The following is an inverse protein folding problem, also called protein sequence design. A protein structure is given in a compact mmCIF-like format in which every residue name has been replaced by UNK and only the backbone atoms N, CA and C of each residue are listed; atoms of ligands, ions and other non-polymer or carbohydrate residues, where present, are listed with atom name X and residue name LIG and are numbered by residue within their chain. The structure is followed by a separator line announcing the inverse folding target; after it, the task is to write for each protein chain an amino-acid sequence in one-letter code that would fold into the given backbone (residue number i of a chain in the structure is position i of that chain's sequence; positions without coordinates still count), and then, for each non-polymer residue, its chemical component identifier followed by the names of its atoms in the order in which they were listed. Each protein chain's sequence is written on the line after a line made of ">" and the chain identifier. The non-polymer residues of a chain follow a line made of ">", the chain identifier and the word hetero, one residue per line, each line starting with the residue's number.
data_IF_895417354336
#
_entry.id   IF_895417354336
#
_cell.length_a   1.000
_cell.length_b   1.000
_cell.length_c   1.000
_cell.angle_alpha   90.00
_cell.angle_beta   90.00
_cell.angle_gamma   90.00
#
_symmetry.space_group_name_H-M   'P 1'
#
loop_
_entity.id
_entity.type
_entity.pdbx_description
1 polymer ?
#
# COMPACT_ATOMS: atom_id res chain seq x y z
N UNK A 1 -51.32 -64.48 68.57
CA UNK A 1 -51.70 -63.86 67.31
C UNK A 1 -50.81 -62.53 67.89
N UNK A 2 -50.09 -62.58 66.93
CA UNK A 2 -48.32 -61.21 67.63
C UNK A 2 -48.77 -60.36 66.44
N UNK A 3 -49.75 -59.06 67.19
CA UNK A 3 -49.63 -57.59 66.29
C UNK A 3 -47.81 -56.81 65.65
N UNK A 4 -47.86 -56.69 64.74
CA UNK A 4 -46.20 -56.25 64.73
C UNK A 4 -46.53 -54.76 63.95
N UNK A 5 -45.95 -53.95 65.06
CA UNK A 5 -46.43 -52.65 64.31
C UNK A 5 -44.98 -51.98 63.80
N UNK A 6 -45.39 -51.36 62.68
CA UNK A 6 -44.53 -50.86 61.65
C UNK A 6 -44.18 -49.30 62.31
N UNK A 7 -42.82 -49.14 62.53
CA UNK A 7 -42.43 -47.57 62.90
C UNK A 7 -41.51 -47.19 61.43
N UNK A 8 -42.76 -46.24 61.02
CA UNK A 8 -41.93 -45.54 59.28
C UNK A 8 -41.06 -44.54 59.82
N UNK A 9 -39.61 -44.77 59.68
CA UNK A 9 -38.52 -43.96 59.82
C UNK A 9 -38.33 -42.93 58.22
N UNK A 10 -39.19 -41.40 58.17
CA UNK A 10 -38.91 -40.61 57.36
C UNK A 10 -37.70 -39.82 57.05
N UNK A 11 -36.74 -40.38 55.59
CA UNK A 11 -35.19 -39.64 55.82
C UNK A 11 -35.73 -38.38 54.98
N UNK A 12 -35.30 -37.64 55.28
CA UNK A 12 -35.40 -35.95 54.85
C UNK A 12 -33.87 -35.95 54.04
N UNK A 13 -33.87 -36.45 52.65
CA UNK A 13 -32.78 -35.68 51.62
C UNK A 13 -32.90 -34.69 51.66
N UNK A 14 -31.90 -33.87 51.64
CA UNK A 14 -31.81 -32.33 51.57
C UNK A 14 -30.86 -32.20 49.89
N UNK A 15 -30.87 -31.64 49.09
CA UNK A 15 -30.98 -31.52 47.53
C UNK A 15 -30.09 -30.44 47.56
N UNK A 16 -28.42 -31.16 47.81
CA UNK A 16 -27.16 -29.89 47.68
C UNK A 16 -27.32 -30.05 46.23
N UNK A 17 -27.70 -28.37 46.00
CA UNK A 17 -27.75 -27.96 44.17
C UNK A 17 -26.50 -27.59 44.01
N UNK A 18 -26.14 -28.55 43.40
CA UNK A 18 -24.46 -28.18 42.77
C UNK A 18 -24.55 -27.25 41.55
N UNK A 19 -24.17 -25.89 41.94
CA UNK A 19 -24.23 -24.98 40.81
C UNK A 19 -23.33 -25.43 39.34
N UNK A 20 -23.55 -26.16 38.68
CA UNK A 20 -22.61 -26.05 37.60
C UNK A 20 -22.18 -24.64 36.71
N UNK A 21 -21.97 -23.94 37.44
CA UNK A 21 -21.24 -22.49 36.10
C UNK A 21 -21.01 -23.14 34.63
N UNK A 22 -22.16 -22.65 34.07
CA UNK A 22 -22.14 -22.83 32.54
C UNK A 22 -20.86 -22.35 32.04
N UNK A 23 -19.72 -22.43 31.82
CA UNK A 23 -18.68 -21.83 30.90
C UNK A 23 -19.23 -21.04 29.63
N UNK A 24 -19.50 -19.57 29.84
CA UNK A 24 -19.84 -18.76 28.81
C UNK A 24 -18.93 -19.21 27.76
N UNK A 25 -19.70 -19.24 26.57
CA UNK A 25 -18.75 -19.47 25.15
C UNK A 25 -18.68 -18.05 24.80
N UNK A 26 -17.68 -18.01 24.40
CA UNK A 26 -16.66 -16.70 24.00
C UNK A 26 -17.75 -16.20 22.66
N UNK A 27 -18.00 -14.87 23.43
CA UNK A 27 -18.86 -14.25 22.25
C UNK A 27 -18.15 -14.33 20.53
N UNK A 28 -19.16 -14.32 19.66
CA UNK A 28 -18.34 -14.88 18.14
C UNK A 28 -17.95 -12.82 18.28
N UNK A 29 -16.45 -13.49 17.89
CA UNK A 29 -15.68 -12.00 17.80
C UNK A 29 -16.18 -11.58 16.22
N UNK A 30 -16.86 -9.74 16.42
CA UNK A 30 -17.79 -9.50 15.22
C UNK A 30 -16.90 -9.37 14.30
N UNK A 31 -18.04 -9.88 12.75
CA UNK A 31 -17.12 -9.79 11.66
C UNK A 31 -17.16 -8.31 10.88
N UNK A 32 -15.96 -8.24 11.17
CA UNK A 32 -15.57 -6.79 10.19
C UNK A 32 -15.98 -6.49 8.52
N UNK A 33 -17.02 -5.87 8.01
CA UNK A 33 -17.35 -6.16 6.62
C UNK A 33 -16.91 -4.41 6.54
N UNK A 34 -16.51 -3.96 6.62
CA UNK A 34 -16.21 -2.74 6.16
C UNK A 34 -14.61 -2.19 6.90
N UNK A 35 -13.56 -1.16 5.74
CA UNK A 35 -12.61 -1.14 6.01
C UNK A 35 -12.43 0.61 5.39
N UNK A 36 -12.18 1.73 6.50
CA UNK A 36 -12.14 3.04 5.48
C UNK A 36 -13.45 3.07 4.57
N UNK A 37 -14.46 3.05 5.27
CA UNK A 37 -15.69 3.17 5.03
C UNK A 37 -15.98 2.67 3.75
N UNK A 38 -15.61 1.78 3.00
CA UNK A 38 -15.68 0.59 2.28
C UNK A 38 -16.10 -0.83 2.87
N UNK A 39 -17.23 -1.38 1.65
CA UNK A 39 -17.14 -2.61 1.93
C UNK A 39 -15.60 -3.24 1.75
N UNK A 40 -15.56 -4.26 2.24
CA UNK A 40 -14.34 -5.34 1.78
C UNK A 40 -14.99 -6.41 1.15
N UNK A 41 -13.51 -6.56 0.27
CA UNK A 41 -13.81 -7.94 -0.66
C UNK A 41 -13.32 -9.02 -0.76
N UNK A 42 -13.83 -10.29 -0.77
CA UNK A 42 -13.63 -11.60 -0.26
C UNK A 42 -12.03 -11.88 -0.13
N UNK A 43 -11.66 -12.17 1.35
CA UNK A 43 -10.16 -12.86 0.92
C UNK A 43 -9.50 -11.76 1.36
N UNK A 44 -10.29 -10.26 1.84
CA UNK A 44 -9.54 -9.01 2.82
C UNK A 44 -10.07 -8.83 4.13
N UNK A 45 -8.90 -8.07 4.59
CA UNK A 45 -9.65 -7.73 6.01
C UNK A 45 -9.06 -6.61 6.50
N UNK A 46 -9.80 -5.69 7.58
CA UNK A 46 -9.18 -4.35 7.96
C UNK A 46 -8.49 -4.33 9.19
N UNK A 47 -7.63 -3.46 9.10
CA UNK A 47 -6.51 -3.42 10.31
C UNK A 47 -6.49 -2.02 11.13
N UNK A 48 -6.39 -1.49 12.04
CA UNK A 48 -6.63 -0.53 12.06
C UNK A 48 -4.90 -0.10 13.32
N UNK A 49 -4.70 1.24 13.01
CA UNK A 49 -3.34 0.96 13.29
C UNK A 49 -3.21 3.27 13.57
N UNK A 50 -3.10 3.50 14.66
CA UNK A 50 -2.91 5.15 14.97
C UNK A 50 -4.10 5.66 14.39
N UNK A 51 -5.99 5.32 14.56
CA UNK A 51 -7.23 5.56 14.15
C UNK A 51 -7.01 6.00 12.93
N UNK A 52 -6.26 5.20 11.67
CA UNK A 52 -6.17 4.39 10.15
C UNK A 52 -6.77 3.53 10.05
N UNK A 53 -7.25 3.20 9.20
CA UNK A 53 -7.65 2.11 8.75
C UNK A 53 -6.83 1.52 7.71
N UNK A 54 -6.56 0.22 7.40
CA UNK A 54 -5.97 -0.75 5.70
C UNK A 54 -6.57 -1.78 6.15
N UNK A 55 -6.86 -1.71 4.87
CA UNK A 55 -7.03 -2.89 3.83
C UNK A 55 -6.03 -3.86 3.66
N UNK A 56 -6.39 -5.16 3.90
CA UNK A 56 -4.83 -6.34 3.19
C UNK A 56 -5.41 -7.24 2.74
N UNK A 57 -4.73 -7.98 2.44
CA UNK A 57 -4.45 -9.33 1.63
C UNK A 57 -3.68 -9.59 1.75
N UNK A 58 -3.49 -11.28 2.04
CA UNK A 58 -2.76 -12.46 2.89
C UNK A 58 -2.69 -13.42 1.36
N UNK A 59 -1.96 -13.35 0.63
CA UNK A 59 -1.94 -14.72 -0.16
C UNK A 59 -1.96 -16.11 0.72
N UNK A 60 -2.28 -17.07 0.06
CA UNK A 60 -2.44 -18.29 0.39
C UNK A 60 -1.05 -19.13 0.64
N UNK A 61 0.24 -18.71 0.31
CA UNK A 61 1.42 -19.28 0.26
C UNK A 61 2.19 -18.46 0.90
N UNK A 62 3.37 -18.99 1.29
CA UNK A 62 4.41 -17.89 1.98
C UNK A 62 4.63 -17.00 2.10
N UNK A 63 4.68 -16.10 2.82
CA UNK A 63 4.96 -14.78 1.92
C UNK A 63 6.07 -14.11 2.31
N UNK A 64 6.55 -13.48 1.12
CA UNK A 64 8.34 -12.81 1.34
C UNK A 64 8.37 -11.66 1.52
N UNK A 65 7.61 -10.73 1.27
CA UNK A 65 7.66 -9.50 1.48
C UNK A 65 6.10 -8.41 2.02
N UNK A 66 5.96 -7.18 1.42
CA UNK A 66 4.68 -6.44 1.39
C UNK A 66 4.95 -5.26 0.44
N UNK A 67 3.33 -5.62 -0.45
CA UNK A 67 3.62 -4.10 -0.94
C UNK A 67 2.00 -3.15 -0.46
N UNK A 68 2.88 -2.28 -0.43
CA UNK A 68 1.99 -1.03 -0.03
C UNK A 68 1.39 0.04 -1.21
N UNK A 69 0.05 0.20 -1.37
CA UNK A 69 -0.77 0.95 -1.56
C UNK A 69 -1.78 2.12 -1.47
N UNK A 70 -0.98 3.20 -2.28
CA UNK A 70 -0.97 4.65 -1.95
C UNK A 70 -1.85 4.92 -3.05
N UNK A 71 -2.79 5.16 -2.02
CA UNK A 71 -4.42 6.36 -2.90
C UNK A 71 -4.00 7.61 -3.51
N UNK A 72 -4.71 8.11 -4.42
CA UNK A 72 -4.80 9.65 -4.44
C UNK A 72 -5.51 10.29 -3.64
N UNK A 73 -5.66 11.41 -4.35
CA UNK A 73 -6.35 13.01 -3.23
C UNK A 73 -7.17 13.49 -4.11
N UNK A 74 -8.46 13.46 -3.66
CA UNK A 74 -9.78 12.50 -2.93
C UNK A 74 -9.07 11.23 -3.09
N UNK A 75 -8.96 10.01 -2.64
CA UNK A 75 -8.74 8.77 -2.31
C UNK A 75 -9.43 7.76 -1.39
N UNK A 76 -8.94 6.15 -2.01
CA UNK A 76 -9.46 5.31 -1.21
C UNK A 76 -8.57 4.25 -1.29
N UNK A 77 -8.51 3.21 0.06
CA UNK A 77 -7.70 1.94 -0.17
C UNK A 77 -8.25 1.29 -1.28
N UNK A 78 -9.83 1.30 -1.27
CA UNK A 78 -10.13 0.02 -2.74
C UNK A 78 -9.55 0.73 -3.98
N UNK A 79 -9.94 1.81 -4.12
CA UNK A 79 -9.42 2.66 -5.89
C UNK A 79 -7.96 2.24 -6.18
N UNK A 80 -7.41 2.28 -5.15
CA UNK A 80 -5.86 2.42 -5.70
C UNK A 80 -5.35 0.30 -5.63
N UNK A 81 -6.12 -0.22 -4.91
CA UNK A 81 -5.72 -1.39 -4.68
C UNK A 81 -6.88 -2.19 -6.28
N UNK A 82 -7.26 -1.88 -7.11
CA UNK A 82 -7.77 -1.81 -8.33
C UNK A 82 -7.14 -1.23 -9.24
N UNK A 83 -6.83 -0.08 -9.09
CA UNK A 83 -5.47 0.71 -10.16
C UNK A 83 -4.32 -0.63 -10.45
N UNK A 84 -3.69 -0.77 -9.76
CA UNK A 84 -2.90 -1.94 -9.27
C UNK A 84 -2.98 -3.02 -9.24
N UNK A 85 -4.27 -4.22 -9.67
CA UNK A 85 -4.58 -5.11 -9.21
C UNK A 85 -3.80 -6.07 -7.48
N UNK A 86 -3.70 -5.18 -6.90
CA UNK A 86 -3.42 -5.88 -5.91
C UNK A 86 -3.22 -6.74 -5.06
N UNK A 87 -4.61 -7.58 -5.05
CA UNK A 87 -4.50 -9.03 -5.23
C UNK A 87 -3.68 -9.83 -5.93
N UNK A 88 -3.67 -9.40 -7.32
CA UNK A 88 -3.21 -10.12 -8.63
C UNK A 88 -1.66 -10.39 -8.06
N UNK A 89 -0.93 -9.50 -7.71
CA UNK A 89 0.59 -8.82 -7.37
C UNK A 89 0.90 -9.61 -5.95
N UNK A 90 0.34 -9.62 -4.81
CA UNK A 90 0.29 -10.56 -3.97
C UNK A 90 0.20 -11.92 -4.13
N UNK A 91 -0.89 -12.52 -4.57
CA UNK A 91 -0.66 -13.77 -5.05
C UNK A 91 0.64 -13.82 -5.95
N UNK A 92 1.02 -13.06 -6.65
CA UNK A 92 2.42 -13.87 -7.44
C UNK A 92 3.62 -13.60 -6.77
N UNK A 93 3.99 -12.54 -6.53
CA UNK A 93 4.64 -12.10 -6.28
C UNK A 93 5.74 -12.60 -3.97
N UNK A 94 4.06 -12.98 -4.16
CA UNK A 94 4.01 -13.71 -2.32
C UNK A 94 4.20 -12.92 -1.54
N UNK A 95 3.53 -11.42 -1.82
CA UNK A 95 3.66 -10.17 -0.75
C UNK A 95 2.30 -10.07 -0.06
N UNK A 96 2.39 -9.76 0.99
CA UNK A 96 1.04 -9.17 1.74
C UNK A 96 0.50 -8.03 0.65
N UNK A 97 -0.28 -7.78 0.42
CA UNK A 97 -0.97 -5.91 -0.22
C UNK A 97 -1.36 -5.46 1.53
N UNK A 98 -0.81 -4.60 1.34
CA UNK A 98 -1.72 -3.75 2.24
C UNK A 98 -1.89 -1.99 1.79
N UNK A 99 -3.15 -1.60 1.85
CA UNK A 99 -3.40 -0.62 0.94
C UNK A 99 -4.22 0.53 2.17
N UNK A 100 -3.33 1.41 3.30
CA UNK A 100 -3.98 2.16 4.20
C UNK A 100 -4.57 3.19 3.84
N UNK A 101 -5.63 4.12 4.73
CA UNK A 101 -6.41 5.59 4.38
C UNK A 101 -5.49 6.39 4.89
N UNK A 102 -4.68 7.72 4.03
CA UNK A 102 -4.75 8.95 4.40
C UNK A 102 -5.65 9.32 4.99
N UNK A 103 -4.99 10.62 5.93
CA UNK A 103 -5.99 11.69 6.97
C UNK A 103 -6.63 12.24 5.71
N UNK A 104 -8.32 12.58 6.12
CA UNK A 104 -9.55 12.98 5.15
C UNK A 104 -9.20 12.81 3.60
N UNK A 105 -8.66 11.19 3.51
CA UNK A 105 -8.45 10.82 2.26
C UNK A 105 -7.20 11.42 1.21
N UNK A 106 -6.49 12.22 2.15
CA UNK A 106 -5.00 13.09 1.67
C UNK A 106 -3.79 12.19 2.34
N UNK A 107 -2.46 12.65 1.70
CA UNK A 107 -1.55 12.30 2.24
C UNK A 107 -0.30 13.84 3.10
N UNK A 108 -0.13 13.93 3.91
CA UNK A 108 0.65 15.10 4.58
C UNK A 108 1.56 15.78 3.89
N UNK A 109 1.69 16.00 3.06
CA UNK A 109 2.98 16.34 2.46
C UNK A 109 2.14 18.15 1.49
N UNK A 110 0.87 18.23 1.24
CA UNK A 110 -0.14 18.97 0.63
C UNK A 110 0.47 19.97 0.44
N UNK A 111 0.07 20.77 1.74
CA UNK A 111 0.24 22.15 2.06
C UNK A 111 1.77 22.55 2.57
N UNK A 112 2.38 23.46 1.79
CA UNK A 112 3.85 24.59 2.02
C UNK A 112 3.50 24.90 3.59
N UNK A 113 2.02 25.40 4.00
CA UNK A 113 1.66 25.68 5.26
C UNK A 113 1.62 24.59 6.87
N UNK A 114 1.19 23.35 6.04
CA UNK A 114 1.69 22.56 7.07
C UNK A 114 2.85 22.13 8.28
N UNK A 115 2.54 21.84 9.05
CA UNK A 115 3.88 21.88 10.11
C UNK A 115 4.47 20.63 9.76
N UNK A 116 6.42 20.67 9.88
CA UNK A 116 7.01 19.84 9.80
C UNK A 116 6.37 18.62 10.63
N UNK A 117 5.81 18.35 11.65
CA UNK A 117 5.53 17.39 12.34
C UNK A 117 3.91 16.59 11.38
N UNK A 118 3.16 17.53 10.92
CA UNK A 118 1.86 17.10 9.90
C UNK A 118 2.58 16.30 8.19
N UNK A 119 3.56 17.13 8.38
CA UNK A 119 4.94 16.15 7.32
C UNK A 119 5.05 15.12 7.23
N UNK A 120 5.60 14.71 8.90
CA UNK A 120 5.84 13.65 8.74
C UNK A 120 5.52 12.32 9.30
N UNK A 121 3.81 13.37 10.23
CA UNK A 121 2.75 11.63 10.26
C UNK A 121 2.92 10.63 9.41
N UNK A 122 2.74 10.90 8.00
CA UNK A 122 2.30 9.48 7.73
C UNK A 122 3.98 8.87 6.95
N UNK A 123 4.62 9.75 7.09
CA UNK A 123 6.27 8.58 7.35
C UNK A 123 6.30 7.46 8.25
N UNK A 124 6.01 8.38 9.21
CA UNK A 124 6.16 7.33 10.51
C UNK A 124 4.58 6.73 10.70
N UNK A 125 3.59 6.87 10.29
CA UNK A 125 2.82 5.73 10.38
C UNK A 125 2.89 4.42 9.40
N UNK A 126 3.39 4.89 8.01
CA UNK A 126 4.02 3.37 7.19
C UNK A 126 4.62 2.81 7.96
N UNK A 127 5.70 3.71 8.11
CA UNK A 127 6.89 2.44 9.04
C UNK A 127 6.26 1.72 10.51
N UNK A 128 5.60 2.64 10.84
CA UNK A 128 4.35 1.64 11.91
C UNK A 128 3.98 0.55 11.66
N UNK A 129 3.07 1.16 10.20
CA UNK A 129 2.28 -0.24 9.24
C UNK A 129 3.18 -0.96 9.38
N UNK A 130 4.34 -0.91 8.66
CA UNK A 130 5.24 -1.91 8.11
C UNK A 130 5.87 -2.80 8.97
N UNK A 131 6.87 -2.62 10.67
CA UNK A 131 6.53 -2.70 11.44
C UNK A 131 5.58 -3.96 11.92
N UNK A 132 4.32 -3.01 12.03
CA UNK A 132 3.00 -4.19 12.60
C UNK A 132 2.55 -5.40 11.66
N UNK A 133 2.93 -4.99 10.06
CA UNK A 133 2.67 -6.22 9.20
C UNK A 133 3.64 -7.12 9.12
N UNK A 134 4.99 -6.55 9.32
CA UNK A 134 5.87 -7.75 9.54
C UNK A 134 6.05 -8.75 11.11
N UNK A 135 5.82 -8.36 12.31
CA UNK A 135 5.29 -8.55 13.41
C UNK A 135 4.15 -9.29 13.42
N UNK A 136 3.08 -9.44 12.92
CA UNK A 136 1.67 -10.29 12.95
C UNK A 136 2.14 -11.35 12.14
N UNK A 137 2.84 -11.25 11.34
CA UNK A 137 3.32 -12.22 9.93
C UNK A 137 4.52 -13.20 9.99
N UNK A 138 5.42 -12.77 10.79
CA UNK A 138 6.53 -12.97 11.26
C UNK A 138 7.20 -12.96 9.69
N UNK A 139 7.18 -11.68 8.88
CA UNK A 139 8.00 -11.75 7.89
C UNK A 139 9.47 -11.40 8.71
N UNK A 140 10.63 -11.88 7.91
CA UNK A 140 11.82 -11.87 8.27
C UNK A 140 12.32 -10.60 7.17
N UNK A 141 11.91 -11.07 5.78
CA UNK A 141 12.50 -10.45 4.53
C UNK A 141 12.56 -9.38 4.58
N UNK A 142 13.13 -8.07 4.51
CA UNK A 142 13.28 -6.59 3.59
C UNK A 142 12.74 -6.34 2.77
N UNK A 143 11.88 -7.22 1.77
CA UNK A 143 11.59 -6.58 0.69
C UNK A 143 9.83 -5.99 0.89
N UNK A 144 9.94 -4.48 0.52
CA UNK A 144 8.60 -3.37 0.52
C UNK A 144 8.72 -2.78 -0.85
N UNK A 145 7.49 -3.07 -1.30
CA UNK A 145 7.29 -2.33 -2.81
C UNK A 145 6.29 -1.69 -2.33
N UNK A 146 6.67 0.04 -2.99
CA UNK A 146 5.71 0.64 -2.59
C UNK A 146 4.71 1.32 -3.92
N UNK A 147 3.81 1.32 -4.00
CA UNK A 147 3.03 1.71 -5.35
C UNK A 147 1.59 2.38 -4.94
N UNK A 148 2.20 3.87 -6.22
CA UNK A 148 1.85 5.30 -5.73
C UNK A 148 0.72 6.21 -6.97
N UNK A 149 -0.28 5.74 -6.23
CA UNK A 149 -0.98 6.30 -7.81
C UNK A 149 -1.69 8.38 -7.01
N UNK A 150 -1.23 9.54 -8.31
CA UNK A 150 -1.62 10.57 -8.11
C UNK A 150 -0.52 11.22 -6.79
N UNK A 151 -1.55 11.76 -5.98
CA UNK A 151 -0.94 11.84 -4.06
C UNK A 151 -0.07 10.93 -3.52
N UNK A 152 -0.41 9.57 -3.77
CA UNK A 152 0.00 8.33 -3.63
C UNK A 152 1.57 8.20 -4.30
N UNK A 153 1.61 8.35 -5.84
CA UNK A 153 2.99 8.59 -6.65
C UNK A 153 3.66 9.55 -5.71
N UNK A 154 3.63 10.74 -5.11
CA UNK A 154 4.38 11.77 -4.26
C UNK A 154 4.80 11.56 -3.11
N UNK A 155 3.88 10.73 -2.45
CA UNK A 155 4.04 10.23 -1.19
C UNK A 155 5.22 8.75 -1.66
N UNK A 156 4.79 7.93 -2.66
CA UNK A 156 5.52 6.80 -2.44
C UNK A 156 7.39 7.72 -3.05
N UNK A 157 7.92 8.36 -3.71
CA UNK A 157 9.00 9.47 -3.52
C UNK A 157 9.45 10.01 -2.33
N UNK A 158 8.17 10.70 -1.52
CA UNK A 158 9.14 10.93 -0.35
C UNK A 158 9.49 9.98 0.52
N UNK A 159 8.93 8.99 1.11
CA UNK A 159 9.06 7.54 1.39
C UNK A 159 10.61 7.11 0.59
N UNK A 160 10.18 7.31 -0.30
CA UNK A 160 11.96 7.36 -0.80
C UNK A 160 13.14 7.96 -0.58
N UNK A 161 13.11 9.04 -0.45
CA UNK A 161 13.80 9.74 0.19
C UNK A 161 14.22 9.81 1.79
N UNK A 162 13.26 9.51 2.23
CA UNK A 162 13.12 9.81 3.83
C UNK A 162 13.47 8.26 4.50
N UNK A 163 13.04 7.13 4.08
CA UNK A 163 13.32 5.62 4.72
C UNK A 163 14.08 5.04 3.30
N UNK A 164 14.70 5.35 2.78
CA UNK A 164 15.26 4.20 1.14
C UNK A 164 15.62 2.96 2.10
N UNK A 165 16.50 2.50 3.24
CA UNK A 165 16.67 1.67 3.79
C UNK A 165 15.55 0.65 4.06
N UNK A 166 14.23 0.97 4.11
CA UNK A 166 13.16 0.64 4.26
C UNK A 166 12.28 -0.17 3.05
N UNK A 167 12.86 0.20 1.58
CA UNK A 167 12.32 0.46 0.34
C UNK A 167 13.45 -0.05 -0.33
N UNK A 168 12.31 -1.45 -1.37
CA UNK A 168 13.34 -2.66 -2.07
C UNK A 168 13.04 -1.77 -3.51
N UNK A 169 11.60 -1.46 -3.98
CA UNK A 169 11.24 -0.40 -5.06
C UNK A 169 10.21 0.58 -4.78
N UNK A 170 9.73 1.21 -5.34
CA UNK A 170 8.75 2.34 -5.64
C UNK A 170 8.37 2.22 -7.36
N UNK A 171 6.97 1.83 -7.51
CA UNK A 171 5.93 2.22 -8.54
C UNK A 171 5.00 3.60 -8.71
N UNK A 172 5.43 4.67 -9.44
CA UNK A 172 4.63 5.63 -9.20
C UNK A 172 3.85 6.05 -10.54
N UNK A 173 2.57 6.01 -10.44
CA UNK A 173 1.81 6.26 -11.63
C UNK A 173 1.34 7.74 -11.25
N UNK A 174 1.63 8.42 -12.35
CA UNK A 174 0.57 10.12 -12.28
C UNK A 174 1.04 10.75 -11.15
N UNK A 175 2.38 10.31 -10.09
CA UNK A 175 2.78 11.64 -9.52
C UNK A 175 4.00 11.43 -9.27
N UNK A 176 4.98 12.89 -10.08
CA UNK A 176 6.35 12.52 -9.37
C UNK A 176 6.97 13.86 -7.77
N UNK A 177 7.96 13.77 -8.00
CA UNK A 177 8.50 14.40 -6.75
C UNK A 177 8.04 16.00 -6.72
N UNK A 178 7.41 15.92 -5.40
CA UNK A 178 6.79 16.92 -4.54
C UNK A 178 7.48 17.93 -3.72
N UNK A 179 7.79 18.79 -3.53
CA UNK A 179 9.00 19.46 -3.31
C UNK A 179 10.09 20.00 -3.61
N UNK A 180 10.79 20.45 -2.70
CA UNK A 180 12.42 21.10 -2.46
C UNK A 180 13.27 19.54 -2.70
N UNK A 181 14.42 19.43 -3.48
CA UNK A 181 15.12 18.65 -3.56
C UNK A 181 16.15 18.15 -2.34
N UNK A 182 16.26 19.83 -1.87
CA UNK A 182 17.42 19.54 -0.70
C UNK A 182 16.59 18.77 0.68
N UNK A 183 15.34 18.74 0.84
CA UNK A 183 14.78 17.51 1.61
C UNK A 183 14.95 16.52 1.02
N UNK A 184 15.11 15.91 0.41
CA UNK A 184 15.77 14.60 -0.22
C UNK A 184 17.11 14.28 -0.73
N UNK A 185 17.92 14.49 0.66
CA UNK A 185 19.06 14.66 0.54
C UNK A 185 20.04 12.99 0.63
N UNK A 186 19.00 11.81 0.46
CA UNK A 186 19.66 10.28 0.48
C UNK A 186 20.51 10.05 -0.60
N UNK A 187 21.20 9.69 -0.04
CA UNK A 187 22.27 8.43 -1.32
C UNK A 187 22.41 7.53 -1.28
N UNK A 188 21.51 6.58 -1.05
CA UNK A 188 20.85 5.45 -0.84
C UNK A 188 19.87 5.26 -2.30
N UNK A 189 20.27 4.29 -3.13
CA UNK A 189 19.55 3.64 -4.95
C UNK A 189 18.57 3.36 -4.38
N UNK A 190 17.63 3.22 -4.86
CA UNK A 190 15.98 2.90 -4.63
C UNK A 190 15.82 2.10 -5.99
N UNK A 191 15.13 1.13 -6.83
CA UNK A 191 14.58 0.64 -7.60
C UNK A 191 13.11 1.61 -8.25
N UNK A 192 13.16 1.95 -9.74
CA UNK A 192 12.46 2.73 -9.05
C UNK A 192 11.37 2.72 -10.64
N UNK A 193 10.00 2.72 -10.69
CA UNK A 193 9.52 2.73 -12.13
C UNK A 193 8.46 3.99 -12.23
N UNK A 194 8.69 5.06 -12.76
CA UNK A 194 7.70 6.27 -12.94
C UNK A 194 6.98 5.78 -14.36
N UNK A 195 5.54 6.20 -14.06
CA UNK A 195 4.40 5.94 -15.45
C UNK A 195 3.62 7.53 -15.58
N UNK A 196 3.25 8.34 -16.57
CA UNK A 196 3.04 9.62 -16.67
C UNK A 196 2.91 9.74 -17.75
N UNK A 197 1.74 10.45 -17.82
CA UNK A 197 0.93 10.93 -19.42
C UNK A 197 1.61 12.42 -19.57
N UNK A 198 2.24 12.44 -20.97
CA UNK A 198 2.24 13.71 -21.40
C UNK A 198 0.68 14.46 -21.41
N UNK A 199 0.11 14.07 -21.57
CA UNK A 199 -1.75 14.77 -21.21
C UNK A 199 -2.28 15.23 -20.22
N UNK A 200 -1.24 14.73 -19.25
CA UNK A 200 -1.78 14.68 -17.96
C UNK A 200 -2.26 15.80 -17.38
N UNK A 201 -3.22 16.88 -17.18
CA UNK A 201 -3.70 18.16 -16.99
C UNK A 201 -3.69 18.15 -15.76
N UNK A 202 -3.87 17.58 -14.61
CA UNK A 202 -3.92 17.31 -13.22
C UNK A 202 -3.00 17.79 -12.75
N UNK A 203 -1.46 16.24 -13.16
CA UNK A 203 -0.98 16.56 -12.55
C UNK A 203 0.40 16.58 -13.63
N UNK A 204 0.69 17.86 -14.07
CA UNK A 204 1.58 18.25 -15.33
C UNK A 204 2.93 17.72 -15.17
N UNK A 205 2.96 16.72 -16.43
CA UNK A 205 4.65 16.25 -16.85
C UNK A 205 5.76 16.97 -16.47
N UNK A 206 5.33 18.76 -16.72
CA UNK A 206 6.51 19.39 -16.84
C UNK A 206 6.18 20.30 -15.26
N UNK A 207 5.50 19.53 -14.60
CA UNK A 207 5.59 20.22 -12.99
C UNK A 207 4.74 21.40 -12.76
N UNK A 208 4.76 21.99 -11.73
CA UNK A 208 3.66 23.36 -11.30
C UNK A 208 4.58 24.03 -10.05
N UNK A 209 4.82 25.08 -10.37
CA UNK A 209 5.23 25.99 -9.20
C UNK A 209 3.82 26.18 -8.06
N UNK A 210 3.03 26.13 -8.13
CA UNK A 210 1.94 25.51 -6.96
C UNK A 210 1.64 24.79 -6.86
N UNK A 211 2.26 24.19 -5.41
CA UNK A 211 2.10 23.13 -4.65
C UNK A 211 3.90 22.10 -5.04
N UNK A 212 4.36 22.89 -5.51
CA UNK A 212 6.22 22.16 -5.43
C UNK A 212 5.95 21.21 -6.18
N UNK A 213 5.48 20.94 -7.12
CA UNK A 213 5.34 19.73 -8.30
C UNK A 213 5.94 20.05 -8.93
N UNK A 214 7.51 19.06 -8.82
CA UNK A 214 8.67 19.13 -9.89
C UNK A 214 8.15 18.33 -11.27
N UNK A 215 9.10 18.84 -12.14
CA UNK A 215 8.33 17.92 -13.36
C UNK A 215 9.07 16.49 -13.37
N UNK A 216 8.65 15.63 -13.77
CA UNK A 216 9.21 14.42 -14.56
C UNK A 216 10.66 14.24 -14.65
N UNK A 217 11.00 15.10 -15.61
CA UNK A 217 11.89 15.21 -15.70
C UNK A 217 13.50 15.33 -14.61
N UNK A 218 13.14 16.55 -14.17
CA UNK A 218 13.95 17.07 -12.89
C UNK A 218 13.55 15.70 -11.54
N UNK A 219 12.83 15.01 -11.85
CA UNK A 219 12.18 14.01 -10.62
C UNK A 219 13.31 12.98 -11.06
N UNK A 220 13.09 12.37 -12.14
CA UNK A 220 14.09 11.13 -12.91
C UNK A 220 15.56 11.97 -12.89
N UNK A 221 15.94 12.78 -13.20
CA UNK A 221 17.09 13.24 -12.68
C UNK A 221 18.04 13.25 -11.72
N UNK A 222 17.25 13.54 -10.66
CA UNK A 222 17.19 13.52 -9.38
C UNK A 222 17.82 11.60 -9.07
N UNK A 223 17.00 11.09 -9.23
CA UNK A 223 17.04 9.53 -9.16
C UNK A 223 18.00 9.05 -10.07
N UNK A 224 18.31 9.31 -10.99
CA UNK A 224 19.16 8.50 -11.93
C UNK A 224 20.49 9.40 -11.58
N UNK A 225 20.91 9.86 -10.59
CA UNK A 225 22.33 10.60 -9.84
C UNK A 225 22.16 9.93 -8.81
N UNK A 226 20.98 9.53 -7.88
CA UNK A 226 21.53 8.71 -6.60
C UNK A 226 21.73 7.63 -6.85
N UNK A 227 20.76 6.90 -8.33
CA UNK A 227 21.15 5.41 -8.49
C UNK A 227 22.44 5.34 -9.71
N UNK A 228 22.88 6.26 -9.58
CA UNK A 228 24.37 5.74 -10.68
C UNK A 228 24.23 5.62 -11.69
N UNK A 229 23.06 5.82 -12.42
CA UNK A 229 22.91 5.63 -14.06
C UNK A 229 23.52 6.48 -14.85
N UNK A 230 23.81 5.68 -16.33
CA UNK A 230 24.46 6.35 -17.33
C UNK A 230 23.35 7.10 -18.57
N UNK A 231 23.76 8.08 -19.19
CA UNK A 231 22.74 8.77 -19.83
C UNK A 231 22.25 7.87 -20.94
N UNK A 232 22.77 6.59 -21.42
CA UNK A 232 21.90 5.42 -21.98
C UNK A 232 21.15 4.90 -21.47
N UNK A 233 19.58 4.51 -22.25
CA UNK A 233 18.57 3.87 -21.91
C UNK A 233 18.63 2.85 -22.92
N UNK A 234 17.37 2.05 -22.93
CA UNK A 234 17.05 1.25 -23.81
C UNK A 234 15.10 1.33 -24.00
N UNK A 235 14.71 1.20 -24.61
CA UNK A 235 13.52 1.74 -25.09
C UNK A 235 12.55 0.29 -25.79
N UNK A 236 11.51 0.22 -24.90
CA UNK A 236 10.64 -0.66 -24.88
C UNK A 236 9.11 -0.56 -24.79
N UNK A 237 8.61 -1.20 -27.05
CA UNK A 237 6.97 -0.02 -26.80
C UNK A 237 6.38 -1.65 -25.90
N UNK A 238 4.98 -0.93 -25.46
CA UNK A 238 4.02 -1.85 -24.90
C UNK A 238 2.67 -2.23 -24.95
N UNK A 239 1.64 -2.84 -24.79
CA UNK A 239 0.37 -2.73 -25.15
C UNK A 239 -0.41 -1.26 -24.32
N UNK A 240 -1.66 -0.64 -24.63
CA UNK A 240 -2.12 0.06 -24.48
C UNK A 240 -2.80 -0.40 -22.76
N UNK A 241 -2.18 1.00 -21.55
CA UNK A 241 -2.82 0.86 -20.56
C UNK A 241 -4.34 1.40 -20.21
N UNK A 242 -4.58 1.84 -21.55
CA UNK A 242 -6.07 2.22 -21.43
C UNK A 242 -6.79 2.21 -22.45
N UNK A 243 -8.00 2.62 -22.47
CA UNK A 243 -8.97 2.43 -23.61
C UNK A 243 -8.22 4.03 -24.32
N UNK A 244 -8.09 4.67 -24.20
CA UNK A 244 -7.94 6.41 -24.49
C UNK A 244 -6.19 6.27 -24.93
N UNK A 245 -5.43 5.48 -24.67
CA UNK A 245 -4.19 6.04 -25.29
C UNK A 245 -3.96 4.73 -26.35
N UNK A 246 -2.54 5.73 -26.88
CA UNK A 246 -2.95 5.43 -28.18
C UNK A 246 -0.81 4.46 -28.08
N UNK A 247 -0.36 4.16 -27.12
CA UNK A 247 0.71 3.17 -26.59
C UNK A 247 1.27 3.77 -25.51
N UNK A 248 1.94 2.93 -24.83
CA UNK A 248 3.57 2.91 -23.84
C UNK A 248 4.24 2.74 -24.85
N UNK A 249 5.63 3.67 -23.94
CA UNK A 249 6.98 3.71 -24.02
C UNK A 249 7.80 3.41 -22.89
N UNK A 250 8.54 2.67 -22.55
CA UNK A 250 9.34 2.63 -21.45
C UNK A 250 10.47 3.11 -21.98
N UNK A 251 11.32 3.88 -21.31
CA UNK A 251 12.61 4.26 -20.96
C UNK A 251 13.43 3.05 -19.77
N UNK A 252 14.26 2.85 -20.17
CA UNK A 252 14.81 1.73 -18.33
C UNK A 252 16.35 2.56 -18.78
N UNK A 253 16.92 2.76 -17.85
CA UNK A 253 18.78 3.48 -18.16
C UNK A 253 19.68 2.55 -17.46
N UNK A 254 20.78 2.60 -18.14
CA UNK A 254 21.59 1.30 -17.73
C UNK A 254 22.48 1.89 -16.75
N UNK A 255 23.39 1.36 -16.53
CA UNK A 255 24.59 1.50 -15.55
C UNK A 255 24.01 1.72 -14.19
N UNK A 256 22.85 1.60 -13.73
CA UNK A 256 22.05 1.42 -12.85
C UNK A 256 22.37 0.78 -11.64
N UNK A 257 23.28 1.23 -10.22
CA UNK A 257 22.89 0.04 -9.08
C UNK A 257 21.69 -0.29 -8.90
N UNK A 258 20.63 0.57 -8.76
CA UNK A 258 19.13 0.41 -8.51
C UNK A 258 18.17 0.47 -9.99
N UNK A 259 17.59 -0.36 -10.84
CA UNK A 259 16.84 0.00 -12.02
C UNK A 259 15.73 1.46 -11.66
N UNK A 260 16.18 2.40 -12.81
CA UNK A 260 15.11 3.59 -13.11
C UNK A 260 14.57 3.23 -14.22
N UNK A 261 13.27 3.00 -14.50
CA UNK A 261 12.55 3.12 -15.95
C UNK A 261 11.34 4.33 -15.79
N UNK A 262 11.32 4.67 -16.85
CA UNK A 262 10.14 5.97 -16.83
C UNK A 262 9.00 5.22 -18.11
N UNK A 263 7.48 5.50 -17.88
CA UNK A 263 6.88 5.03 -19.14
C UNK A 263 6.15 6.23 -19.52
N UNK A 264 5.68 6.05 -20.62
CA UNK A 264 5.29 7.32 -21.15
C UNK A 264 3.92 6.62 -21.52
N UNK A 265 2.72 7.39 -21.07
CA UNK A 265 1.57 6.86 -21.05
C UNK A 265 0.67 7.84 -22.00
N UNK A 266 0.51 7.48 -23.62
CA UNK A 266 0.58 8.48 -24.80
C UNK A 266 -1.11 8.76 -24.90
N UNK A 267 -1.70 9.57 -24.72
CA UNK A 267 -2.85 10.02 -24.44
C UNK A 267 -4.06 9.37 -23.21
N UNK A 268 -3.08 9.38 -22.70
CA UNK A 268 -3.65 9.16 -21.18
C UNK A 268 -4.38 10.04 -20.49
N UNK A 269 -5.23 10.33 -19.65
CA UNK A 269 -5.96 11.49 -18.80
C UNK A 269 -5.43 11.01 -17.61
N UNK A 270 -5.30 11.97 -16.45
CA UNK A 270 -5.11 12.07 -14.87
C UNK A 270 -5.74 10.23 -14.52
N UNK A 271 -7.17 10.27 -14.74
CA UNK A 271 -7.79 9.67 -14.16
C UNK A 271 -9.00 9.38 -15.16
N UNK A 272 -8.07 7.50 -15.26
CA UNK A 272 -8.40 7.00 -16.28
C UNK A 272 -8.53 5.40 -16.01
N UNK A 273 -8.99 4.79 -16.41
CA UNK A 273 -9.24 3.29 -16.51
C UNK A 273 -8.22 2.37 -16.91
N UNK A 274 -7.51 2.42 -16.21
CA UNK A 274 -6.44 1.81 -16.16
C UNK A 274 -6.30 -0.04 -16.22
N UNK A 275 -5.59 -0.29 -17.17
CA UNK A 275 -5.50 -1.99 -17.49
C UNK A 275 -4.03 -2.12 -16.63
N UNK A 276 -4.68 -2.76 -15.27
CA UNK A 276 -3.94 -3.44 -14.33
C UNK A 276 -2.86 -4.35 -14.72
N UNK A 277 -3.27 -5.53 -15.78
CA UNK A 277 -2.43 -6.42 -16.09
C UNK A 277 -1.46 -5.91 -17.28
N UNK A 278 -1.97 -4.69 -18.14
CA UNK A 278 -0.70 -4.34 -19.11
C UNK A 278 0.38 -3.37 -18.23
N UNK A 279 -0.21 -2.74 -17.31
CA UNK A 279 0.47 -1.66 -15.67
C UNK A 279 1.65 -3.12 -15.33
N UNK A 280 1.16 -4.12 -14.88
CA UNK A 280 1.90 -4.86 -14.08
C UNK A 280 2.70 -5.37 -15.39
N UNK A 281 2.28 -6.09 -16.16
CA UNK A 281 3.60 -6.48 -17.28
C UNK A 281 4.62 -5.44 -17.48
N UNK A 282 4.20 -4.48 -17.71
CA UNK A 282 5.54 -3.24 -17.15
C UNK A 282 6.21 -2.91 -16.39
N UNK A 283 5.93 -2.81 -15.20
CA UNK A 283 6.56 -3.03 -14.09
C UNK A 283 7.39 -4.39 -13.38
N UNK A 284 6.64 -5.29 -14.46
CA UNK A 284 7.00 -6.77 -13.68
C UNK A 284 8.49 -6.81 -12.86
N UNK A 285 9.48 -6.17 -13.73
CA UNK A 285 11.18 -6.15 -13.55
C UNK A 285 12.00 -5.97 -12.41
N UNK A 286 10.72 -5.16 -11.68
CA UNK A 286 11.05 -4.30 -9.80
C UNK A 286 11.05 -5.85 -8.77
N UNK A 287 10.26 -6.88 -9.55
CA UNK A 287 10.66 -8.25 -8.37
C UNK A 287 11.60 -8.56 -8.65
N UNK A 288 12.42 -8.62 -9.46
CA UNK A 288 13.55 -9.04 -10.03
C UNK A 288 14.96 -8.62 -9.08
#
# INVERSE_FOLDING_TARGET
>A
MINLTIVSCSFLLGCGGSGSKKAEQPSPTPIITTCAGQSLESGTSCITLENREAIVYKPSNTVEGIAVFLHGAPGSPKKVSKIFNAKSISDSEQLISVSPQGINEKWGWESVNDSANAKQADVDFIVNLLTKIRTDNNITTDKVYIFGYSAGGFMAYKLACQIPGHITAIVSLAGQYRGDFSACSTSTPVTMHHFHSPQDREVPIKGREVGEIKSVAETLAHWLLINGCSETFTTVEHPKVSSTSNGTETQTWEGCVKEVSFSALNNVPHEASYSAEVLKQIYQPIFN
#
